data_IF_524269920332
#
_entry.id   IF_524269920332
#
_cell.length_a   1.000
_cell.length_b   1.000
_cell.length_c   1.000
_cell.angle_alpha   90.00
_cell.angle_beta   90.00
_cell.angle_gamma   90.00
#
_symmetry.space_group_name_H-M   'P 1'
#
loop_
_entity.id
_entity.type
_entity.pdbx_description
1 polymer ?
#
# COMPACT_ATOMS: atom_id res chain seq x y z
N UNK A 1 -10.52 -1.06 -9.21
CA UNK A 1 -9.42 -1.61 -9.21
C UNK A 1 -8.48 -1.08 -10.56
N UNK A 2 -9.17 -0.09 -11.43
CA UNK A 2 -7.94 0.48 -12.49
C UNK A 2 -7.12 0.77 -12.21
N UNK A 3 -7.21 1.87 -11.10
CA UNK A 3 -6.27 2.87 -10.50
C UNK A 3 -5.67 2.31 -9.91
N UNK A 4 -5.31 1.07 -9.53
CA UNK A 4 -4.14 0.24 -9.11
C UNK A 4 -3.16 0.07 -10.13
N UNK A 5 -3.13 -0.06 -11.46
CA UNK A 5 -2.50 -0.06 -12.82
C UNK A 5 -1.74 1.05 -12.98
N UNK A 6 -1.24 0.64 -14.06
CA UNK A 6 0.24 1.83 -14.60
C UNK A 6 -0.69 2.61 -15.83
N UNK A 7 -0.79 4.37 -15.68
CA UNK A 7 -0.94 5.10 -16.45
C UNK A 7 -1.30 4.90 -17.93
N UNK A 8 -0.53 3.66 -18.18
CA UNK A 8 -0.51 3.11 -19.99
C UNK A 8 -2.06 2.32 -19.40
N UNK A 9 -2.13 1.40 -18.60
CA UNK A 9 -3.24 0.84 -18.98
C UNK A 9 -4.29 1.31 -18.36
N UNK A 10 -3.97 2.38 -17.28
CA UNK A 10 -5.20 2.76 -17.22
C UNK A 10 -5.82 3.95 -18.36
N UNK A 11 -5.20 4.53 -19.09
CA UNK A 11 -5.47 5.22 -20.65
C UNK A 11 -5.65 4.31 -21.54
N UNK A 12 -5.30 3.05 -21.99
CA UNK A 12 -6.27 2.30 -22.49
C UNK A 12 -7.54 1.41 -22.44
N UNK A 13 -7.63 1.41 -20.82
CA UNK A 13 -8.99 1.17 -20.22
C UNK A 13 -10.27 2.02 -20.54
N UNK A 14 -9.25 3.86 -20.65
CA UNK A 14 -9.98 4.75 -21.17
C UNK A 14 -10.20 4.70 -22.67
N UNK A 15 -9.49 4.44 -23.09
CA UNK A 15 -9.75 4.63 -24.87
C UNK A 15 -10.75 2.99 -25.43
N UNK A 16 -10.71 2.16 -24.62
CA UNK A 16 -11.40 0.95 -24.78
C UNK A 16 -13.05 1.29 -23.76
N UNK A 17 -13.07 2.03 -23.37
CA UNK A 17 -14.83 2.52 -22.95
C UNK A 17 -14.87 1.96 -21.77
N UNK A 18 -14.02 1.37 -21.23
CA UNK A 18 -14.30 0.58 -20.35
C UNK A 18 -14.28 1.31 -18.76
N UNK A 19 -14.11 2.32 -18.76
CA UNK A 19 -13.97 3.36 -17.51
C UNK A 19 -13.58 4.56 -17.67
N UNK A 20 -14.13 6.15 -16.90
CA UNK A 20 -13.79 7.14 -16.96
C UNK A 20 -12.08 7.75 -16.10
N UNK A 21 -11.89 8.64 -16.74
CA UNK A 21 -10.72 9.11 -15.74
C UNK A 21 -10.97 9.98 -14.64
N UNK A 22 -12.45 10.33 -14.33
CA UNK A 22 -12.93 10.73 -13.46
C UNK A 22 -13.24 9.55 -12.00
N UNK A 23 -13.64 8.83 -12.75
CA UNK A 23 -14.18 7.39 -12.26
C UNK A 23 -13.26 6.79 -11.63
N UNK A 24 -12.03 6.72 -12.30
CA UNK A 24 -10.59 5.98 -11.78
C UNK A 24 -10.05 6.84 -10.45
N UNK A 25 -10.30 8.45 -10.48
CA UNK A 25 -9.83 9.22 -10.10
C UNK A 25 -10.59 9.14 -8.19
N UNK A 26 -11.55 9.20 -8.65
CA UNK A 26 -12.96 9.28 -7.35
C UNK A 26 -12.87 8.06 -6.63
N UNK A 27 -12.74 6.64 -7.40
CA UNK A 27 -12.54 5.58 -6.44
C UNK A 27 -11.22 5.41 -5.98
N UNK A 28 -10.10 5.88 -6.59
CA UNK A 28 -8.86 5.64 -5.69
C UNK A 28 -8.67 6.82 -4.74
N UNK A 29 -9.41 8.07 -4.41
CA UNK A 29 -9.53 8.74 -3.78
C UNK A 29 -10.79 8.39 -2.21
N UNK A 30 -11.45 7.85 -2.77
CA UNK A 30 -12.67 6.88 -1.75
C UNK A 30 -11.67 5.60 -1.21
N UNK A 31 -10.73 4.73 -2.01
CA UNK A 31 -10.61 3.73 -1.11
C UNK A 31 -9.23 4.24 -0.36
N UNK A 32 -8.27 5.24 -1.08
CA UNK A 32 -7.39 5.62 0.41
C UNK A 32 -8.20 6.60 1.63
N UNK A 33 -9.51 7.14 1.15
CA UNK A 33 -9.50 7.83 2.23
C UNK A 33 -10.61 6.89 3.32
N UNK A 34 -10.89 5.50 2.84
CA UNK A 34 -11.33 4.87 4.21
C UNK A 34 -10.13 3.58 4.45
N UNK A 35 -9.30 2.93 3.25
CA UNK A 35 -8.82 2.02 4.02
C UNK A 35 -7.28 2.83 4.59
N UNK A 36 -6.79 3.71 3.98
CA UNK A 36 -5.63 4.59 4.91
C UNK A 36 -6.37 4.78 6.66
N UNK A 37 -7.12 5.37 7.05
CA UNK A 37 -7.64 5.53 8.49
C UNK A 37 -8.12 4.65 8.85
N UNK A 38 -8.62 3.39 8.07
CA UNK A 38 -8.95 1.87 8.94
C UNK A 38 -7.52 1.25 9.23
N UNK A 39 -6.54 1.67 8.44
CA UNK A 39 -4.96 0.02 8.25
C UNK A 39 -4.64 1.34 9.23
N UNK A 40 -3.99 2.69 9.51
CA UNK A 40 -3.83 3.53 10.64
C UNK A 40 -4.19 2.75 12.01
N UNK A 41 -5.46 2.90 12.39
CA UNK A 41 -6.29 2.82 13.11
C UNK A 41 -6.13 1.35 13.58
N UNK A 42 -5.96 0.19 12.87
CA UNK A 42 -5.73 -1.27 13.06
C UNK A 42 -4.36 -1.13 13.86
N UNK A 43 -3.03 -0.83 13.21
CA UNK A 43 -1.94 -0.61 13.45
C UNK A 43 -1.85 -0.13 14.84
N UNK A 44 -2.32 1.41 15.01
CA UNK A 44 -2.27 1.95 16.56
C UNK A 44 -2.84 1.26 17.81
N UNK A 45 -4.48 0.52 17.64
CA UNK A 45 -4.94 -0.47 18.40
C UNK A 45 -3.94 -1.92 18.79
N UNK A 46 -3.28 -2.44 18.03
CA UNK A 46 -2.20 -3.58 18.51
C UNK A 46 -1.13 -2.47 18.99
N UNK A 47 -0.55 -1.71 18.69
CA UNK A 47 0.54 -1.06 19.26
C UNK A 47 0.24 -0.81 21.02
N UNK A 48 -0.39 0.15 20.70
CA UNK A 48 -0.88 0.89 22.11
C UNK A 48 -2.09 0.85 22.96
N UNK A 49 -3.36 -0.16 22.19
CA UNK A 49 -4.41 -0.74 22.75
C UNK A 49 -4.06 -2.03 23.68
N UNK A 50 -3.67 -2.98 22.88
CA UNK A 50 -3.02 -4.76 22.95
C UNK A 50 -1.83 -4.75 24.05
N UNK A 51 -0.82 -4.63 23.24
CA UNK A 51 0.65 -4.31 23.59
C UNK A 51 1.15 -3.40 24.48
N UNK A 52 0.43 -2.17 24.38
CA UNK A 52 0.34 -1.39 25.44
C UNK A 52 1.60 -0.27 25.85
N UNK A 53 2.29 -0.16 24.47
CA UNK A 53 3.59 0.97 24.50
C UNK A 53 3.40 2.29 24.96
N UNK A 54 4.00 2.56 26.08
CA UNK A 54 4.01 3.78 26.36
C UNK A 54 5.23 4.72 26.21
N UNK A 55 6.11 4.15 25.10
CA UNK A 55 7.23 5.36 24.84
C UNK A 55 7.31 5.48 23.72
N UNK A 56 8.06 6.42 22.78
CA UNK A 56 8.09 6.56 21.79
C UNK A 56 9.22 5.54 21.05
N UNK A 57 10.28 5.17 22.09
CA UNK A 57 10.65 4.00 21.52
C UNK A 57 10.41 2.17 21.53
N UNK A 58 9.49 1.80 22.26
CA UNK A 58 8.89 0.44 22.36
C UNK A 58 7.40 1.16 21.40
N UNK A 59 6.54 1.96 20.95
CA UNK A 59 6.25 2.15 20.16
C UNK A 59 6.22 2.14 18.46
N UNK A 60 7.45 3.31 18.12
CA UNK A 60 8.19 3.20 17.04
C UNK A 60 8.82 2.20 16.81
N UNK A 61 9.34 0.91 17.35
CA UNK A 61 9.98 -0.53 17.35
C UNK A 61 8.67 -1.69 16.34
N UNK A 62 7.78 -1.14 17.51
CA UNK A 62 6.70 -2.47 16.83
C UNK A 62 6.11 -2.26 15.52
N UNK A 63 5.67 -0.69 15.88
CA UNK A 63 5.10 0.09 14.18
C UNK A 63 6.61 -0.48 13.29
N UNK A 64 7.35 -0.22 12.89
CA UNK A 64 8.91 -0.42 12.47
C UNK A 64 8.41 -1.78 11.84
N UNK A 65 8.55 -2.74 12.82
CA UNK A 65 8.07 -4.43 12.71
C UNK A 65 7.00 -4.73 11.48
N UNK A 66 5.84 -3.98 12.24
CA UNK A 66 4.55 -4.61 11.49
C UNK A 66 4.27 -3.91 10.06
N UNK A 67 4.82 -2.88 10.51
CA UNK A 67 4.99 -2.15 8.70
C UNK A 67 5.96 -2.69 8.19
N UNK A 68 6.95 -3.42 8.47
CA UNK A 68 7.68 -4.15 7.70
C UNK A 68 7.81 -5.51 7.10
N UNK A 69 6.87 -6.07 8.33
CA UNK A 69 6.45 -7.63 7.82
C UNK A 69 5.42 -7.24 6.78
N UNK A 70 4.74 -6.83 6.67
CA UNK A 70 3.36 -6.43 6.09
C UNK A 70 3.80 -5.88 4.93
N UNK A 71 4.62 -5.37 4.57
CA UNK A 71 5.47 -4.60 3.33
C UNK A 71 5.94 -5.62 3.07
N UNK A 72 6.71 -6.80 3.23
CA UNK A 72 7.69 -8.30 2.75
C UNK A 72 6.49 -9.16 2.15
N UNK A 73 5.26 -9.19 3.11
CA UNK A 73 4.36 -10.24 2.86
C UNK A 73 3.54 -9.71 1.30
N UNK A 74 3.08 -8.44 1.85
CA UNK A 74 2.77 -7.53 0.49
C UNK A 74 3.28 -8.02 -0.79
N UNK A 75 5.09 -7.20 -1.09
CA UNK A 75 5.78 -7.75 -1.78
C UNK A 75 6.18 -9.33 -2.15
N UNK A 76 6.28 -10.24 -1.89
CA UNK A 76 6.18 -11.28 -2.11
C UNK A 76 5.34 -12.59 -2.00
N UNK A 77 4.73 -12.58 -1.47
CA UNK A 77 3.49 -13.17 -1.53
C UNK A 77 1.57 -12.44 -2.40
N UNK A 78 1.49 -11.20 -1.96
CA UNK A 78 0.46 -10.79 -2.95
C UNK A 78 1.32 -9.93 -4.46
N UNK A 79 1.76 -9.16 -4.35
CA UNK A 79 2.65 -8.55 -5.67
C UNK A 79 3.71 -9.45 -6.27
N UNK A 80 4.34 -10.83 -5.80
CA UNK A 80 5.27 -11.59 -6.43
C UNK A 80 4.40 -12.81 -6.89
N UNK A 81 3.82 -13.55 -5.93
CA UNK A 81 3.28 -15.14 -6.00
C UNK A 81 1.99 -14.82 -6.24
N UNK A 82 0.80 -13.86 -5.88
CA UNK A 82 -0.37 -13.89 -6.35
C UNK A 82 -0.56 -12.88 -7.44
N UNK A 83 -0.27 -11.90 -7.63
CA UNK A 83 -0.63 -10.92 -8.56
C UNK A 83 0.34 -11.20 -9.82
N UNK A 84 0.95 -11.95 -9.98
CA UNK A 84 2.12 -12.14 -10.75
C UNK A 84 1.54 -13.66 -11.42
N UNK A 85 1.61 -14.16 -10.39
CA UNK A 85 0.44 -15.99 -11.08
C UNK A 85 -0.67 -16.26 -11.38
N UNK A 86 -1.39 -15.55 -10.88
CA UNK A 86 -2.85 -15.54 -11.36
C UNK A 86 -3.60 -14.42 -12.18
N UNK A 87 -4.58 -15.23 -13.04
CA UNK A 87 -5.24 -14.72 -14.08
C UNK A 87 -6.45 -13.56 -13.82
N UNK A 88 -6.83 -13.40 -12.53
CA UNK A 88 -7.56 -12.63 -11.78
C UNK A 88 -7.27 -11.08 -11.84
N UNK A 89 -6.20 -10.74 -12.10
CA UNK A 89 -5.61 -9.46 -12.27
C UNK A 89 -5.34 -9.43 -13.80
N UNK A 90 -5.94 -10.06 -14.51
CA UNK A 90 -5.79 -10.16 -16.25
C UNK A 90 -6.96 -8.38 -17.00
N UNK A 91 -6.87 -7.84 -17.11
CA UNK A 91 -8.09 -6.74 -17.71
C UNK A 91 -8.15 -7.39 -19.56
N UNK A 92 -8.73 -7.71 -20.11
CA UNK A 92 -9.32 -7.76 -21.49
C UNK A 92 -9.04 -6.60 -22.02
N UNK A 93 -7.69 -6.91 -22.98
CA UNK A 93 -7.65 -6.01 -24.08
C UNK A 93 -6.48 -5.02 -23.91
N UNK A 94 -5.79 -5.58 -22.45
CA UNK A 94 -4.38 -5.13 -22.05
C UNK A 94 -3.34 -5.66 -21.72
N UNK A 95 -3.93 -7.22 -22.53
CA UNK A 95 -2.70 -8.29 -22.27
C UNK A 95 -1.19 -8.37 -22.52
N UNK A 96 -0.96 -7.46 -23.48
CA UNK A 96 -0.04 -7.00 -23.99
C UNK A 96 1.29 -5.63 -23.02
N UNK A 97 -0.06 -5.44 -22.83
CA UNK A 97 1.46 -4.85 -21.27
C UNK A 97 2.08 -5.34 -20.15
N UNK A 98 1.73 -6.65 -20.18
CA UNK A 98 2.58 -7.26 -19.28
C UNK A 98 3.69 -7.92 -19.49
N UNK A 99 4.47 -8.00 -18.39
CA UNK A 99 4.24 -7.47 -17.17
C UNK A 99 3.90 -5.93 -16.46
N UNK A 100 3.13 -5.50 -16.08
CA UNK A 100 2.58 -4.11 -15.91
C UNK A 100 3.43 -4.00 -15.01
N UNK A 101 4.14 -4.03 -14.51
CA UNK A 101 5.11 -3.76 -13.77
C UNK A 101 6.86 -4.32 -13.72
N UNK A 102 7.09 -3.79 -14.19
CA UNK A 102 8.81 -3.61 -14.85
C UNK A 102 9.80 -3.71 -13.39
N UNK A 103 10.48 -5.17 -13.94
CA UNK A 103 11.59 -4.85 -13.00
C UNK A 103 12.57 -4.00 -12.51
N UNK A 104 12.28 -2.97 -13.35
CA UNK A 104 13.06 -1.58 -12.74
C UNK A 104 12.32 -0.49 -11.54
N UNK A 105 11.11 -0.90 -12.26
CA UNK A 105 10.36 0.03 -11.06
C UNK A 105 10.14 -0.89 -9.82
N UNK A 106 9.77 -2.35 -9.94
CA UNK A 106 9.88 -2.98 -8.89
C UNK A 106 11.70 -2.48 -7.81
N UNK A 107 12.80 -2.35 -8.76
CA UNK A 107 13.78 -2.18 -7.89
C UNK A 107 14.15 -0.67 -6.98
N UNK A 108 13.19 0.10 -7.94
CA UNK A 108 13.13 1.63 -7.08
C UNK A 108 11.96 1.77 -6.11
N UNK A 109 10.64 0.92 -6.37
CA UNK A 109 10.08 0.99 -5.50
C UNK A 109 10.57 0.37 -3.99
N UNK A 110 11.09 -0.44 -4.21
CA UNK A 110 12.09 -1.86 -2.87
C UNK A 110 12.66 -0.59 -1.38
N UNK A 111 13.68 0.11 -2.36
CA UNK A 111 14.19 1.73 -1.64
C UNK A 111 13.37 2.25 -0.91
N UNK A 112 12.51 2.98 -1.37
CA UNK A 112 11.36 4.05 -1.61
C UNK A 112 10.07 3.28 -0.20
N UNK A 113 9.82 1.89 -0.73
CA UNK A 113 8.78 1.78 0.53
C UNK A 113 9.64 1.06 1.93
N UNK A 114 10.33 0.57 1.85
CA UNK A 114 11.38 0.24 3.17
C UNK A 114 11.57 1.53 3.89
N UNK A 115 12.32 3.01 3.42
CA UNK A 115 12.18 3.85 4.22
C UNK A 115 11.12 5.05 4.38
N UNK A 116 9.97 4.98 3.38
CA UNK A 116 8.80 5.09 3.66
C UNK A 116 7.76 4.39 4.92
N UNK A 117 8.02 2.95 4.97
CA UNK A 117 7.98 2.63 6.57
C UNK A 117 8.67 3.03 7.72
N UNK A 118 9.77 3.36 7.28
CA UNK A 118 10.43 4.05 8.71
C UNK A 118 9.83 5.02 8.64
N UNK A 119 9.99 6.31 8.10
CA UNK A 119 9.08 7.27 8.19
C UNK A 119 7.68 7.47 8.93
N UNK A 120 7.16 6.61 8.32
CA UNK A 120 5.61 6.34 9.08
C UNK A 120 5.41 6.08 10.37
N UNK A 121 6.34 5.14 10.77
CA UNK A 121 6.33 4.32 11.94
C UNK A 121 6.57 5.55 13.21
N UNK A 122 8.24 6.32 12.14
CA UNK A 122 8.37 7.59 13.42
C UNK A 122 7.20 8.65 13.50
N UNK A 123 6.39 9.22 12.44
CA UNK A 123 5.60 10.01 12.82
C UNK A 123 4.12 9.38 13.46
N UNK A 124 3.90 8.36 13.24
CA UNK A 124 2.74 7.74 14.24
C UNK A 124 3.62 7.72 15.20
N UNK A 125 4.90 7.04 15.78
CA UNK A 125 4.86 7.08 17.32
C UNK A 125 5.39 8.36 17.71
N UNK A 126 5.80 9.71 17.38
CA UNK A 126 5.44 10.24 17.48
C UNK A 126 4.37 11.51 18.06
N UNK A 127 3.62 11.32 16.99
CA UNK A 127 2.28 11.49 17.86
C UNK A 127 1.76 11.09 18.85
N UNK A 128 1.49 9.48 18.43
CA UNK A 128 0.58 8.90 20.16
C UNK A 128 1.61 9.11 21.05
N UNK A 129 3.10 9.08 21.01
CA UNK A 129 3.67 9.94 22.07
C UNK A 129 3.27 10.83 22.75
N UNK A 130 2.83 11.72 22.10
CA UNK A 130 2.15 13.57 22.91
C UNK A 130 0.71 12.84 23.27
N UNK A 131 -0.08 11.82 23.34
CA UNK A 131 -0.90 11.33 23.56
C UNK A 131 -1.11 10.29 24.71
N UNK A 132 0.16 9.81 24.88
CA UNK A 132 0.24 8.65 26.17
C UNK A 132 1.00 9.25 27.37
N UNK A 133 1.72 10.29 27.29
CA UNK A 133 2.19 11.21 28.51
C UNK A 133 1.21 12.52 28.86
#
# INVERSE_FOLDING_TARGET
>A
MVHLYSPAVQQRCVKLGLTSPERIRRNSLLFKAVCVPGYISYVLVCVYGINGARSFAAGFWQLLVILSVMNLIDRFLIDGYWVGHTNAWTIPGTEDLKPYITAKNKQKKWPFGTVGMAVIAMVLAVMMTIFTH
#
